data_IF_826849553860
#
_entry.id   IF_826849553860
#
_cell.length_a   1.000
_cell.length_b   1.000
_cell.length_c   1.000
_cell.angle_alpha   90.00
_cell.angle_beta   90.00
_cell.angle_gamma   90.00
#
_symmetry.space_group_name_H-M   'P 1'
#
loop_
_entity.id
_entity.type
_entity.pdbx_description
1 polymer ?
#
# COMPACT_ATOMS: atom_id res chain seq x y z
N UNK A 1 1.48 21.18 -0.62
CA UNK A 1 0.70 19.79 -0.26
C UNK A 1 -0.66 19.93 -0.94
N UNK A 2 -0.88 18.93 -2.38
CA UNK A 2 -2.47 18.86 -2.54
C UNK A 2 -2.71 17.68 -3.30
N UNK A 3 -3.34 17.08 -2.05
CA UNK A 3 -3.64 15.88 -2.41
C UNK A 3 -5.26 15.78 -2.98
N UNK A 4 -5.55 16.12 -4.47
CA UNK A 4 -7.09 16.37 -4.90
C UNK A 4 -7.85 14.79 -4.63
N UNK A 5 -9.10 14.86 -4.18
CA UNK A 5 -9.84 13.57 -4.04
C UNK A 5 -9.49 12.94 -3.00
N UNK A 6 -8.57 13.16 -2.04
CA UNK A 6 -8.03 12.32 -0.90
C UNK A 6 -9.05 12.95 0.33
N UNK A 7 -9.55 11.96 1.13
CA UNK A 7 -10.44 12.09 2.40
C UNK A 7 -9.72 11.19 3.45
N UNK A 8 -9.69 11.74 4.67
CA UNK A 8 -9.06 10.92 5.68
C UNK A 8 -10.32 11.12 6.63
N UNK A 9 -11.13 9.57 7.04
CA UNK A 9 -12.30 9.52 7.97
C UNK A 9 -11.81 9.05 9.18
N UNK A 10 -11.98 10.13 10.14
CA UNK A 10 -11.59 9.90 11.25
C UNK A 10 -12.98 9.93 12.50
N UNK A 11 -12.52 9.18 13.84
CA UNK A 11 -13.91 8.88 14.43
C UNK A 11 -13.72 7.54 15.43
N UNK A 12 -14.53 7.55 16.48
CA UNK A 12 -14.77 6.50 17.26
C UNK A 12 -15.22 4.96 17.22
N UNK A 13 -14.23 4.15 17.74
CA UNK A 13 -15.23 2.61 17.42
C UNK A 13 -16.39 2.55 16.84
N UNK A 14 -16.60 1.47 16.24
CA UNK A 14 -17.61 1.31 15.79
C UNK A 14 -18.82 2.49 15.20
N UNK A 15 -18.37 3.55 14.95
CA UNK A 15 -19.06 4.68 14.26
C UNK A 15 -19.15 5.26 12.72
N UNK A 16 -19.19 3.50 11.98
CA UNK A 16 -19.84 3.11 10.61
C UNK A 16 -18.52 3.77 9.69
N UNK A 17 -17.41 4.20 10.25
CA UNK A 17 -16.20 4.77 9.12
C UNK A 17 -16.28 3.95 7.69
N UNK A 18 -15.77 2.55 8.19
CA UNK A 18 -15.75 1.49 6.85
C UNK A 18 -16.51 1.38 6.16
N UNK A 19 -18.18 1.33 6.44
CA UNK A 19 -19.26 1.65 5.80
C UNK A 19 -19.06 3.14 5.17
N UNK A 20 -18.80 4.11 5.40
CA UNK A 20 -18.73 5.36 4.82
C UNK A 20 -17.38 5.34 3.85
N UNK A 21 -16.50 4.84 4.05
CA UNK A 21 -15.02 4.73 3.02
C UNK A 21 -15.68 4.15 2.00
N UNK A 22 -16.19 2.89 2.27
CA UNK A 22 -16.58 1.60 1.00
C UNK A 22 -18.02 2.47 -0.20
N UNK A 23 -18.89 2.97 0.46
CA UNK A 23 -19.55 3.60 -0.18
C UNK A 23 -19.14 4.95 -0.59
N UNK A 24 -18.08 5.77 -0.36
CA UNK A 24 -17.04 6.62 -1.23
C UNK A 24 -16.42 6.46 -2.07
N UNK A 25 -15.59 5.35 -2.05
CA UNK A 25 -15.42 4.33 -3.20
C UNK A 25 -16.18 4.58 -4.17
N UNK A 26 -16.94 2.89 -3.84
CA UNK A 26 -17.60 3.08 -4.60
C UNK A 26 -18.37 3.93 -5.68
N UNK A 27 -19.00 5.40 -5.32
CA UNK A 27 -19.54 6.37 -5.98
C UNK A 27 -18.56 6.89 -6.81
N UNK A 28 -17.28 7.24 -6.24
CA UNK A 28 -16.59 8.15 -6.89
C UNK A 28 -15.70 7.54 -7.24
N UNK A 29 -15.62 6.09 -7.70
CA UNK A 29 -14.38 4.94 -8.34
C UNK A 29 -13.08 5.42 -7.52
N UNK A 30 -13.59 5.83 -6.46
CA UNK A 30 -12.13 5.76 -5.88
C UNK A 30 -11.96 4.58 -4.88
N UNK A 31 -10.57 4.78 -4.38
CA UNK A 31 -10.28 3.29 -3.53
C UNK A 31 -10.16 3.63 -2.19
N UNK A 32 -11.00 2.35 -1.66
CA UNK A 32 -10.65 2.60 -0.07
C UNK A 32 -9.37 2.00 0.42
N UNK A 33 -9.03 2.98 1.21
CA UNK A 33 -7.49 2.42 1.80
C UNK A 33 -7.81 1.55 3.16
N UNK A 34 -8.60 0.30 3.14
CA UNK A 34 -8.53 -0.47 4.24
C UNK A 34 -7.03 -1.59 4.80
N UNK A 35 -7.30 -2.45 5.59
CA UNK A 35 -6.26 -3.27 5.96
C UNK A 35 -5.69 -4.02 4.69
N UNK A 36 -5.02 -3.85 4.06
CA UNK A 36 -3.95 -4.54 3.04
C UNK A 36 -4.48 -4.16 1.89
N UNK A 37 -5.32 -2.46 1.68
CA UNK A 37 -5.17 -2.35 0.62
C UNK A 37 -4.67 -2.08 -0.95
N UNK A 38 -3.12 -2.34 -0.50
CA UNK A 38 -1.97 -2.05 -1.27
C UNK A 38 -1.96 -3.69 -2.10
N UNK A 39 -2.71 -4.65 -1.47
CA UNK A 39 -3.01 -5.83 -2.30
C UNK A 39 -3.86 -6.07 -3.23
N UNK A 40 -4.80 -4.70 -3.70
CA UNK A 40 -5.23 -5.03 -4.61
C UNK A 40 -4.79 -3.76 -5.71
N UNK A 41 -3.63 -3.18 -5.00
CA UNK A 41 -2.85 -2.10 -6.06
C UNK A 41 -1.87 -2.82 -6.84
N UNK A 42 -1.05 -3.85 -5.91
CA UNK A 42 0.21 -4.30 -5.92
C UNK A 42 0.15 -5.42 -7.69
N UNK A 43 -1.10 -6.02 -7.69
CA UNK A 43 -0.70 -6.68 -8.78
C UNK A 43 -0.95 -6.19 -10.05
N UNK A 44 -0.97 -4.44 -10.59
CA UNK A 44 -0.97 -3.39 -11.46
C UNK A 44 0.37 -2.86 -11.74
N UNK A 45 0.72 -3.18 -10.68
CA UNK A 45 2.78 -2.20 -10.52
C UNK A 45 3.44 -3.09 -11.09
N UNK A 46 4.31 -2.03 -12.25
CA UNK A 46 5.41 -2.66 -12.89
C UNK A 46 6.69 -3.18 -11.57
N UNK A 47 7.17 -4.09 -11.78
CA UNK A 47 8.38 -4.57 -11.21
C UNK A 47 10.05 -3.88 -11.74
N UNK A 48 9.78 -3.56 -12.79
CA UNK A 48 11.19 -2.41 -13.49
C UNK A 48 10.66 -1.05 -13.05
N UNK A 49 9.26 -0.61 -12.59
CA UNK A 49 9.33 0.71 -12.07
C UNK A 49 9.19 1.09 -11.15
N UNK A 50 9.15 -0.10 -9.93
CA UNK A 50 8.83 -0.03 -8.50
C UNK A 50 9.15 -1.06 -7.70
N UNK A 51 10.19 -2.02 -8.27
CA UNK A 51 10.74 -2.61 -7.92
C UNK A 51 10.99 -3.18 -6.23
N UNK A 52 11.22 -1.90 -5.09
CA UNK A 52 10.89 -1.80 -3.79
C UNK A 52 9.03 -2.17 -3.44
N UNK A 53 8.38 -1.90 -4.32
CA UNK A 53 6.81 -1.93 -3.94
C UNK A 53 6.34 -3.71 -4.61
N UNK A 54 7.25 -4.18 -5.56
CA UNK A 54 6.86 -5.33 -5.76
C UNK A 54 7.49 -6.40 -5.45
N UNK A 55 8.88 -6.02 -4.67
CA UNK A 55 9.44 -6.96 -4.16
C UNK A 55 9.15 -8.04 -3.71
N UNK A 56 7.82 -8.41 -3.12
CA UNK A 56 7.42 -9.14 -1.91
C UNK A 56 6.66 -10.03 -2.83
N UNK A 57 5.93 -9.40 -3.54
CA UNK A 57 4.84 -10.44 -4.67
C UNK A 57 5.66 -10.57 -5.44
N UNK A 58 7.06 -10.60 -5.71
CA UNK A 58 7.87 -11.07 -7.03
C UNK A 58 8.64 -12.85 -6.10
N UNK A 59 8.52 -12.16 -4.71
CA UNK A 59 9.63 -12.65 -3.70
C UNK A 59 9.69 -14.51 -4.14
N UNK A 60 10.32 -15.52 -4.63
CA UNK A 60 10.44 -16.78 -4.80
C UNK A 60 10.32 -17.37 -3.23
N UNK A 61 11.48 -16.92 -2.29
CA UNK A 61 11.67 -17.28 -1.47
C UNK A 61 12.00 -16.53 -0.50
N UNK A 62 11.51 -16.96 0.84
CA UNK A 62 11.21 -15.37 1.95
C UNK A 62 12.56 -15.68 3.34
N UNK A 63 13.81 -16.78 2.64
CA UNK A 63 15.40 -16.52 3.09
C UNK A 63 15.81 -15.82 2.31
N UNK A 64 15.65 -15.31 1.25
CA UNK A 64 16.11 -14.08 0.93
C UNK A 64 16.03 -13.05 1.35
N UNK A 65 14.96 -12.22 1.95
CA UNK A 65 14.25 -11.63 2.91
C UNK A 65 14.95 -11.21 3.79
N UNK A 66 15.20 -12.35 4.40
CA UNK A 66 15.67 -12.22 5.75
C UNK A 66 16.58 -12.45 6.39
N UNK A 67 17.56 -12.13 5.07
CA UNK A 67 19.27 -13.05 4.97
C UNK A 67 19.69 -11.38 4.45
N UNK A 68 18.99 -10.26 3.96
CA UNK A 68 19.48 -8.89 3.98
C UNK A 68 20.46 -8.67 5.00
N UNK A 69 21.39 -7.88 4.38
CA UNK A 69 22.44 -6.86 5.08
C UNK A 69 21.54 -5.83 5.39
N UNK A 70 22.06 -4.90 6.56
CA UNK A 70 20.65 -3.64 7.18
C UNK A 70 21.06 -2.55 5.78
N UNK A 71 21.98 -2.61 5.41
CA UNK A 71 22.02 -1.44 4.32
C UNK A 71 21.26 -1.90 2.83
N UNK A 72 20.70 -3.06 2.35
CA UNK A 72 20.17 -3.62 1.52
C UNK A 72 18.11 -3.87 2.03
N UNK A 73 18.40 -3.80 3.47
CA UNK A 73 17.20 -3.83 3.93
C UNK A 73 16.74 -2.00 3.99
N UNK A 74 17.56 -1.12 4.11
CA UNK A 74 17.85 0.26 4.21
C UNK A 74 17.35 0.77 2.84
N UNK A 75 17.89 0.01 2.00
CA UNK A 75 18.11 0.62 0.72
C UNK A 75 16.53 0.04 0.55
N UNK A 76 16.15 -1.13 0.28
CA UNK A 76 14.77 -1.31 0.35
C UNK A 76 13.57 -0.44 0.70
N UNK A 77 13.84 -0.22 2.40
CA UNK A 77 12.59 0.86 3.09
C UNK A 77 12.49 2.22 2.30
N UNK A 78 14.10 2.51 2.08
CA UNK A 78 13.98 3.96 1.22
C UNK A 78 13.42 3.97 -0.28
N UNK A 79 13.63 2.68 -0.94
CA UNK A 79 13.08 2.94 -2.13
C UNK A 79 11.33 2.34 -2.36
N UNK A 80 10.64 2.19 -1.36
CA UNK A 80 9.03 2.18 -0.88
C UNK A 80 8.51 3.53 -0.69
N UNK A 81 9.62 4.46 -0.54
CA UNK A 81 9.19 5.83 -0.35
C UNK A 81 9.69 7.08 -0.94
N UNK A 82 10.16 6.33 -2.17
CA UNK A 82 10.41 7.07 -3.30
C UNK A 82 9.24 7.29 -4.39
#
# INVERSE_FOLDING_TARGET
MKFENVYFVNGTAYAGKSTLVKALAAKYDGIACEENYQDSLLADLSSAEFPSLTYTRDLQNWSEFIRRTPDEYEAWINGCTR
#
